data_IF_996860907855
#
_entry.id   IF_996860907855
#
_cell.length_a   1.000
_cell.length_b   1.000
_cell.length_c   1.000
_cell.angle_alpha   90.00
_cell.angle_beta   90.00
_cell.angle_gamma   90.00
#
_symmetry.space_group_name_H-M   'P 1'
#
loop_
_entity.id
_entity.type
_entity.pdbx_description
1 polymer ?
#
# COMPACT_ATOMS: atom_id res chain seq x y z
N UNK A 1 -26.20 -10.17 -13.22
CA UNK A 1 -26.87 -9.23 -12.04
C UNK A 1 -25.99 -8.21 -11.60
N UNK A 2 -26.32 -6.95 -12.24
CA UNK A 2 -25.82 -5.58 -11.74
C UNK A 2 -25.26 -5.47 -10.14
N UNK A 3 -24.41 -4.62 -9.62
CA UNK A 3 -24.10 -4.75 -8.53
C UNK A 3 -25.42 -3.84 -7.94
N UNK A 4 -26.44 -4.56 -6.85
CA UNK A 4 -27.46 -3.75 -6.54
C UNK A 4 -25.97 -2.67 -5.34
N UNK A 5 -26.34 -1.52 -5.68
CA UNK A 5 -26.19 0.15 -5.01
C UNK A 5 -26.66 -0.59 -3.60
N UNK A 6 -26.16 -0.70 -2.47
CA UNK A 6 -26.41 -1.36 -0.65
C UNK A 6 -26.17 -0.08 -0.58
N UNK A 7 -27.48 0.47 -0.01
CA UNK A 7 -27.55 1.78 0.39
C UNK A 7 -28.32 1.60 2.12
N UNK A 8 -27.38 2.40 2.79
CA UNK A 8 -26.90 1.54 4.64
C UNK A 8 -28.30 1.71 5.13
N UNK A 9 -29.47 2.27 4.50
CA UNK A 9 -31.02 1.83 5.04
C UNK A 9 -31.23 0.69 4.68
N UNK A 10 -30.95 0.03 3.76
CA UNK A 10 -30.98 -1.75 3.09
C UNK A 10 -30.80 -2.57 4.52
N UNK A 11 -29.55 -1.85 5.46
CA UNK A 11 -28.57 -2.86 6.36
C UNK A 11 -29.57 -2.72 7.36
N UNK A 12 -29.91 -1.50 7.62
CA UNK A 12 -30.96 -0.97 8.53
C UNK A 12 -32.00 -1.72 8.67
N UNK A 13 -32.86 -1.74 7.95
CA UNK A 13 -34.18 -2.29 7.75
C UNK A 13 -33.98 -4.07 7.84
N UNK A 14 -33.09 -4.49 7.04
CA UNK A 14 -32.76 -6.36 7.76
C UNK A 14 -32.29 -6.53 9.27
N UNK A 15 -31.35 -5.38 9.78
CA UNK A 15 -31.62 -5.33 11.04
C UNK A 15 -32.78 -5.10 11.88
N UNK A 16 -33.56 -4.70 11.35
CA UNK A 16 -34.80 -4.13 11.86
C UNK A 16 -35.98 -5.30 11.84
N UNK A 17 -35.91 -6.10 10.81
CA UNK A 17 -37.05 -6.63 10.39
C UNK A 17 -36.42 -8.51 11.33
N UNK A 18 -35.48 -8.32 11.18
CA UNK A 18 -34.60 -9.72 11.84
C UNK A 18 -35.71 -9.74 13.43
N UNK A 19 -36.08 -10.59 13.87
CA UNK A 19 -36.75 -11.07 15.51
C UNK A 19 -35.60 -12.30 15.77
N UNK A 20 -35.59 -12.16 17.14
CA UNK A 20 -34.53 -12.91 17.88
C UNK A 20 -35.03 -14.44 17.65
N UNK A 21 -36.09 -14.93 17.57
CA UNK A 21 -36.68 -16.56 17.25
C UNK A 21 -36.12 -16.84 16.09
N UNK A 22 -35.57 -15.82 15.20
CA UNK A 22 -35.40 -16.66 14.08
C UNK A 22 -33.75 -16.59 13.88
N UNK A 23 -32.77 -16.19 14.61
CA UNK A 23 -31.59 -16.02 14.57
C UNK A 23 -31.14 -17.22 14.31
N UNK A 24 -31.51 -18.41 14.98
CA UNK A 24 -30.65 -19.52 15.01
C UNK A 24 -30.61 -20.14 13.97
N UNK A 25 -31.99 -20.12 13.29
CA UNK A 25 -32.66 -20.67 12.31
C UNK A 25 -31.68 -20.13 11.06
N UNK A 26 -31.46 -18.64 10.71
CA UNK A 26 -30.85 -17.77 9.76
C UNK A 26 -28.77 -18.44 10.02
N UNK A 27 -28.81 -18.23 11.54
CA UNK A 27 -27.40 -19.10 11.80
C UNK A 27 -27.19 -20.34 10.84
N UNK A 28 -27.95 -21.36 11.37
CA UNK A 28 -28.13 -22.84 11.15
C UNK A 28 -27.92 -22.53 9.51
N UNK A 29 -28.79 -22.09 8.92
CA UNK A 29 -28.54 -21.74 7.19
C UNK A 29 -27.48 -20.86 6.43
N UNK A 30 -27.04 -19.76 7.51
CA UNK A 30 -25.44 -19.39 6.56
C UNK A 30 -24.61 -19.54 7.20
N UNK A 31 -23.97 -19.81 8.13
CA UNK A 31 -23.16 -20.82 8.63
C UNK A 31 -22.03 -21.20 7.32
N UNK A 32 -23.15 -22.96 7.01
CA UNK A 32 -22.59 -23.75 6.51
C UNK A 32 -21.46 -22.77 5.01
N UNK A 33 -21.96 -22.15 4.54
CA UNK A 33 -21.40 -20.86 3.60
C UNK A 33 -20.21 -20.17 3.66
N UNK A 34 -19.98 -19.80 5.40
CA UNK A 34 -18.62 -19.28 5.75
C UNK A 34 -17.31 -20.22 5.61
N UNK A 35 -16.45 -19.55 5.67
CA UNK A 35 -15.23 -20.01 5.57
C UNK A 35 -14.70 -20.61 6.95
N UNK A 36 -15.48 -19.82 8.04
CA UNK A 36 -15.17 -20.05 9.49
C UNK A 36 -15.67 -21.68 9.46
N UNK A 37 -17.04 -22.14 8.90
CA UNK A 37 -17.51 -23.33 8.69
C UNK A 37 -16.61 -24.21 7.87
N UNK A 38 -16.37 -24.11 7.15
CA UNK A 38 -15.46 -24.67 6.34
C UNK A 38 -13.99 -25.13 7.22
N UNK A 39 -13.61 -24.27 7.74
CA UNK A 39 -12.34 -24.65 8.54
C UNK A 39 -12.77 -25.59 9.56
N UNK A 40 -13.55 -25.18 10.72
CA UNK A 40 -14.20 -25.86 11.60
C UNK A 40 -14.67 -27.70 11.51
N UNK A 41 -15.24 -27.60 10.32
CA UNK A 41 -15.99 -28.35 9.33
C UNK A 41 -14.42 -30.28 9.59
N UNK A 42 -13.39 -28.89 9.23
CA UNK A 42 -12.24 -29.79 9.17
C UNK A 42 -11.11 -30.56 10.51
N UNK A 43 -11.72 -29.74 11.17
CA UNK A 43 -10.99 -30.28 12.48
C UNK A 43 -11.74 -30.82 13.01
N UNK A 44 -13.37 -31.40 13.30
CA UNK A 44 -14.23 -32.12 13.50
C UNK A 44 -14.34 -32.96 12.53
N UNK A 45 -14.12 -32.99 11.45
CA UNK A 45 -13.81 -34.23 10.38
C UNK A 45 -12.69 -35.01 11.05
N UNK A 46 -11.45 -34.61 11.78
CA UNK A 46 -10.55 -35.02 12.06
C UNK A 46 -10.96 -35.78 12.97
N UNK A 47 -11.41 -35.47 14.41
CA UNK A 47 -12.09 -35.90 15.23
C UNK A 47 -13.07 -37.11 15.29
N UNK A 48 -13.90 -37.14 14.15
CA UNK A 48 -14.46 -38.47 14.29
C UNK A 48 -13.59 -39.16 13.25
N UNK A 49 -12.38 -39.18 12.70
CA UNK A 49 -11.75 -39.98 11.91
C UNK A 49 -12.11 -39.96 10.72
N UNK A 50 -12.84 -39.28 10.40
CA UNK A 50 -13.69 -39.03 9.12
C UNK A 50 -12.29 -38.59 8.01
N UNK A 51 -11.46 -38.12 8.13
CA UNK A 51 -10.50 -37.47 7.72
C UNK A 51 -8.77 -38.31 8.01
N UNK A 52 -8.72 -39.02 7.33
CA UNK A 52 -7.39 -39.92 7.75
C UNK A 52 -6.30 -39.06 6.66
N UNK A 53 -4.88 -38.93 7.14
CA UNK A 53 -3.62 -38.75 5.66
C UNK A 53 -3.50 -37.24 6.10
N UNK A 54 -2.56 -36.95 4.82
CA UNK A 54 -2.17 -36.09 4.88
C UNK A 54 -3.18 -34.81 3.78
N UNK A 55 -3.96 -34.67 4.25
CA UNK A 55 -4.75 -33.30 4.02
C UNK A 55 -3.80 -31.83 3.70
N UNK A 56 -3.08 -31.90 4.67
CA UNK A 56 -2.27 -30.66 4.73
C UNK A 56 -1.19 -30.83 3.65
N UNK A 57 -1.73 -31.66 2.41
CA UNK A 57 -0.92 -31.42 1.57
C UNK A 57 -1.74 -30.36 0.60
N UNK A 58 -2.45 -29.45 0.58
CA UNK A 58 -3.05 -29.14 0.48
C UNK A 58 -4.01 -29.06 -1.11
N UNK A 59 -3.89 -30.16 -1.45
CA UNK A 59 -4.62 -30.54 -2.52
C UNK A 59 -5.90 -30.61 -2.65
N UNK A 60 -6.63 -30.33 -1.64
CA UNK A 60 -7.83 -30.27 -1.73
C UNK A 60 -8.94 -29.43 -0.53
N UNK A 61 -9.69 -28.29 -1.05
CA UNK A 61 -10.46 -27.64 -0.73
C UNK A 61 -11.19 -27.83 0.77
N UNK A 62 -11.13 -26.89 1.53
CA UNK A 62 -12.23 -27.40 3.00
C UNK A 62 -13.29 -27.00 2.35
N UNK A 63 -13.92 -26.34 1.66
CA UNK A 63 -15.05 -26.16 1.08
C UNK A 63 -15.80 -27.15 0.59
N UNK A 64 -15.01 -27.56 -0.38
CA UNK A 64 -15.33 -29.33 -1.34
C UNK A 64 -15.50 -30.42 -0.05
N UNK A 65 -14.48 -30.46 0.93
CA UNK A 65 -14.87 -31.59 2.04
C UNK A 65 -16.20 -31.06 2.77
N UNK A 66 -16.47 -30.36 3.16
CA UNK A 66 -17.50 -29.70 4.06
C UNK A 66 -18.79 -29.58 3.13
N UNK A 67 -18.86 -29.54 2.10
CA UNK A 67 -19.96 -29.96 1.26
C UNK A 67 -20.36 -31.09 1.08
N UNK A 68 -18.95 -31.89 0.57
CA UNK A 68 -19.79 -33.58 0.40
C UNK A 68 -20.13 -34.60 1.87
N UNK A 69 -20.24 -33.60 2.63
CA UNK A 69 -20.62 -34.20 4.27
C UNK A 69 -21.64 -33.22 4.63
N UNK A 70 -22.51 -32.56 4.05
CA UNK A 70 -23.84 -31.81 4.66
C UNK A 70 -24.55 -32.92 4.51
N UNK A 71 -25.70 -33.16 5.46
CA UNK A 71 -26.57 -33.49 6.38
C UNK A 71 -26.15 -34.45 6.81
N UNK A 72 -24.95 -35.01 7.31
CA UNK A 72 -24.19 -36.04 8.23
C UNK A 72 -23.54 -35.54 9.59
N UNK A 73 -23.31 -36.27 10.89
CA UNK A 73 -23.63 -36.19 12.01
C UNK A 73 -22.00 -34.92 12.15
N UNK A 74 -21.19 -35.39 11.42
CA UNK A 74 -20.12 -34.38 11.27
C UNK A 74 -20.67 -32.78 11.31
N UNK A 75 -21.40 -32.65 10.06
CA UNK A 75 -21.81 -31.19 10.10
C UNK A 75 -22.85 -30.84 10.96
N UNK A 76 -23.40 -31.40 11.52
CA UNK A 76 -24.04 -31.12 12.40
C UNK A 76 -23.68 -30.66 13.93
N UNK A 77 -22.73 -31.73 14.53
CA UNK A 77 -21.18 -31.42 14.97
C UNK A 77 -20.82 -30.01 15.24
N UNK A 78 -20.41 -29.74 13.72
CA UNK A 78 -19.99 -28.94 13.24
C UNK A 78 -20.84 -27.29 13.36
N UNK A 79 -21.86 -27.64 13.18
CA UNK A 79 -22.65 -26.36 13.18
C UNK A 79 -22.97 -26.04 14.56
N UNK A 80 -23.08 -27.30 15.75
CA UNK A 80 -23.59 -26.98 16.95
C UNK A 80 -22.32 -26.27 17.82
N UNK A 81 -21.31 -27.09 17.35
CA UNK A 81 -19.70 -26.40 17.77
C UNK A 81 -19.75 -24.94 17.57
N UNK A 82 -20.04 -24.39 16.35
CA UNK A 82 -19.47 -23.02 16.00
C UNK A 82 -20.59 -21.77 16.51
N UNK A 83 -22.28 -22.80 16.54
CA UNK A 83 -23.17 -21.69 17.22
C UNK A 83 -22.56 -21.66 18.82
N UNK A 84 -22.36 -22.47 19.93
CA UNK A 84 -21.89 -22.69 20.88
C UNK A 84 -20.94 -21.91 21.26
N UNK A 85 -19.85 -21.69 20.18
CA UNK A 85 -18.32 -21.24 20.93
C UNK A 85 -18.30 -20.26 20.40
N UNK A 86 -19.16 -19.71 19.29
CA UNK A 86 -18.71 -18.91 18.57
C UNK A 86 -20.31 -17.64 18.33
N UNK A 87 -20.85 -18.40 18.56
CA UNK A 87 -22.23 -17.26 17.96
C UNK A 87 -23.32 -17.16 19.44
N UNK A 88 -23.46 -16.03 20.00
CA UNK A 88 -24.66 -15.60 21.66
C UNK A 88 -25.57 -14.71 21.24
N UNK A 89 -26.62 -16.06 20.83
CA UNK A 89 -27.43 -16.51 20.38
C UNK A 89 -28.52 -15.59 21.53
N UNK A 90 -28.32 -15.59 22.71
CA UNK A 90 -29.02 -15.15 23.54
C UNK A 90 -28.81 -13.62 23.86
N UNK A 91 -27.62 -13.11 24.07
CA UNK A 91 -27.46 -11.65 23.72
C UNK A 91 -27.75 -11.17 22.86
N UNK A 92 -27.72 -12.01 21.53
CA UNK A 92 -28.06 -11.06 19.89
C UNK A 92 -29.35 -10.58 20.14
N UNK A 93 -30.57 -12.05 21.03
CA UNK A 93 -31.80 -11.80 21.07
C UNK A 93 -32.10 -10.36 21.94
N UNK A 94 -31.61 -10.45 23.11
CA UNK A 94 -31.47 -9.31 23.42
C UNK A 94 -31.42 -7.98 22.82
N UNK A 95 -30.49 -7.59 22.30
CA UNK A 95 -29.84 -6.57 21.65
C UNK A 95 -30.81 -6.26 20.42
N UNK A 96 -31.60 -7.49 19.60
CA UNK A 96 -32.79 -7.15 18.60
C UNK A 96 -33.60 -6.67 19.41
N UNK A 97 -34.28 -7.44 20.55
CA UNK A 97 -35.35 -6.70 21.10
C UNK A 97 -34.97 -5.14 21.61
N UNK A 98 -34.06 -4.74 22.46
CA UNK A 98 -34.03 -3.27 22.82
C UNK A 98 -33.95 -2.47 21.32
N UNK A 99 -33.17 -2.99 20.12
CA UNK A 99 -33.54 -2.13 18.97
C UNK A 99 -35.16 -2.09 18.89
N UNK A 100 -35.62 -3.54 18.83
CA UNK A 100 -37.73 -3.37 18.23
C UNK A 100 -38.35 -2.41 19.50
N UNK A 101 -37.37 -2.19 20.97
CA UNK A 101 -38.15 -1.24 21.91
C UNK A 101 -37.68 0.24 21.66
N UNK A 102 -36.86 0.20 20.60
CA UNK A 102 -36.20 1.90 20.75
C UNK A 102 -35.35 2.21 21.90
N UNK A 103 -34.70 1.15 22.62
CA UNK A 103 -33.46 1.27 23.13
C UNK A 103 -32.64 1.64 22.79
N UNK A 104 -32.31 1.11 21.92
CA UNK A 104 -31.24 1.25 20.74
C UNK A 104 -31.99 1.50 19.67
N UNK A 105 -31.01 3.10 19.34
CA UNK A 105 -31.15 3.84 17.84
C UNK A 105 -29.85 3.06 16.85
N UNK A 106 -30.33 3.03 15.77
CA UNK A 106 -29.54 2.69 14.50
C UNK A 106 -29.58 3.89 13.54
N UNK A 107 -28.54 4.91 13.69
CA UNK A 107 -28.16 5.28 12.58
C UNK A 107 -27.17 5.48 11.57
N UNK A 108 -27.80 5.60 9.92
CA UNK A 108 -26.92 5.11 9.05
C UNK A 108 -26.55 6.56 8.90
N UNK A 109 -24.91 6.39 8.10
CA UNK A 109 -24.20 7.66 7.41
C UNK A 109 -23.99 7.45 6.44
N UNK A 110 -23.88 7.80 5.00
CA UNK A 110 -23.13 7.30 3.89
C UNK A 110 -22.11 8.16 3.49
N UNK A 111 -21.20 7.71 3.49
CA UNK A 111 -20.02 8.71 2.71
C UNK A 111 -19.21 8.30 1.57
N UNK A 112 -18.99 9.25 1.07
CA UNK A 112 -18.96 9.07 -1.23
C UNK A 112 -17.46 9.10 -0.57
N UNK A 113 -16.30 9.34 0.07
CA UNK A 113 -14.81 9.40 0.06
C UNK A 113 -14.38 8.46 1.00
N UNK A 114 -13.53 7.64 0.67
CA UNK A 114 -12.63 7.61 2.04
C UNK A 114 -11.86 8.27 2.99
N UNK A 115 -11.99 9.06 2.74
CA UNK A 115 -11.16 10.56 3.71
C UNK A 115 -12.18 11.21 4.53
N UNK A 116 -13.47 10.53 4.43
CA UNK A 116 -15.01 11.45 5.17
C UNK A 116 -15.20 10.35 6.12
N UNK A 117 -14.62 9.14 6.33
CA UNK A 117 -14.65 7.73 7.29
C UNK A 117 -14.45 8.27 7.96
N UNK A 118 -15.07 7.61 9.39
CA UNK A 118 -14.58 7.42 10.70
C UNK A 118 -13.55 7.18 10.80
N UNK A 119 -12.15 7.15 11.93
CA UNK A 119 -11.36 6.14 12.23
C UNK A 119 -11.64 4.98 12.63
N UNK A 120 -13.08 4.69 12.87
CA UNK A 120 -13.67 3.04 13.70
C UNK A 120 -14.06 2.46 11.67
N UNK A 121 -14.51 3.02 10.64
CA UNK A 121 -14.99 2.72 9.82
C UNK A 121 -13.46 2.69 8.82
N UNK A 122 -12.72 3.20 9.08
CA UNK A 122 -10.86 3.12 8.17
C UNK A 122 -10.82 1.99 8.51
N UNK A 123 -10.38 1.21 9.76
CA UNK A 123 -9.88 0.07 10.11
C UNK A 123 -10.76 -0.67 9.35
N UNK A 124 -12.11 -0.97 9.61
CA UNK A 124 -12.52 -2.11 8.48
C UNK A 124 -12.75 -2.01 7.02
N UNK A 125 -12.64 -0.96 6.41
CA UNK A 125 -12.03 -0.80 5.28
C UNK A 125 -10.82 -1.35 5.24
N UNK A 126 -9.99 -0.96 5.97
CA UNK A 126 -8.52 -1.47 5.67
C UNK A 126 -8.05 -3.28 5.63
N UNK A 127 -9.13 -3.42 6.74
CA UNK A 127 -9.24 -5.16 6.43
C UNK A 127 -9.83 -5.54 4.83
N UNK A 128 -10.47 -4.78 4.08
CA UNK A 128 -10.66 -4.79 2.82
C UNK A 128 -9.95 -4.90 1.91
N UNK A 129 -8.80 -4.22 1.94
CA UNK A 129 -7.32 -3.78 1.14
C UNK A 129 -6.78 -4.98 0.07
N UNK A 130 -6.97 -6.48 1.24
CA UNK A 130 -6.48 -7.62 0.19
C UNK A 130 -7.52 -8.10 -0.82
N UNK A 131 -8.70 -7.82 -0.81
CA UNK A 131 -9.40 -8.12 -1.54
C UNK A 131 -9.56 -7.27 -2.83
N UNK A 132 -9.10 -6.52 -3.11
CA UNK A 132 -8.66 -5.64 -4.27
C UNK A 132 -10.03 -4.61 -4.52
N UNK A 133 -10.80 -4.78 -3.74
CA UNK A 133 -12.05 -3.62 -3.80
C UNK A 133 -11.57 -2.33 -2.92
N UNK A 134 -10.11 -2.38 -2.13
CA UNK A 134 -10.34 -0.93 -1.59
C UNK A 134 -8.48 -0.83 -2.05
N UNK A 135 -8.46 0.58 -2.72
CA UNK A 135 -6.83 1.24 -2.76
C UNK A 135 -6.72 1.81 -1.22
N UNK A 136 -5.45 1.39 -0.58
CA UNK A 136 -5.25 2.25 0.52
C UNK A 136 -4.64 3.28 -0.27
N UNK A 137 -4.90 4.45 0.78
CA UNK A 137 -4.37 5.97 1.12
C UNK A 137 -2.57 5.82 0.91
N UNK A 138 -2.48 5.56 1.52
CA UNK A 138 -0.76 4.88 2.19
C UNK A 138 -0.33 3.82 1.52
N UNK A 139 0.82 3.90 0.36
CA UNK A 139 1.11 2.68 -0.34
C UNK A 139 1.68 1.48 1.09
N UNK A 140 1.20 -0.28 0.91
CA UNK A 140 1.95 -0.68 1.89
C UNK A 140 3.02 -0.76 2.28
N UNK A 141 3.53 -0.54 3.46
CA UNK A 141 4.88 -1.00 4.26
C UNK A 141 5.91 -1.53 3.21
N UNK A 142 5.77 -3.19 2.77
CA UNK A 142 5.67 -4.06 1.96
C UNK A 142 6.28 -3.43 0.55
N UNK A 143 5.77 -2.57 -0.08
CA UNK A 143 5.40 -1.92 -1.40
C UNK A 143 6.86 -0.63 -1.09
N UNK A 144 6.53 0.11 0.28
CA UNK A 144 7.98 0.65 0.22
C UNK A 144 9.27 0.13 0.26
N UNK A 145 9.38 -0.83 1.25
CA UNK A 145 10.87 -1.69 1.39
C UNK A 145 11.09 -2.00 -0.24
N UNK A 146 10.02 -2.46 -0.90
CA UNK A 146 10.27 -3.20 -2.03
C UNK A 146 11.06 -1.73 -2.87
N UNK A 147 10.25 -0.67 -3.06
CA UNK A 147 10.95 0.28 -3.50
C UNK A 147 12.38 0.81 -3.04
N UNK A 148 12.60 1.16 -1.62
CA UNK A 148 13.51 1.44 -1.29
C UNK A 148 14.42 0.35 -1.85
N UNK A 149 14.52 -1.22 -1.38
CA UNK A 149 15.40 -1.93 -1.77
C UNK A 149 15.53 -1.63 -3.25
N UNK A 150 14.89 -1.21 -4.29
CA UNK A 150 15.00 -1.39 -5.59
C UNK A 150 15.86 0.02 -5.79
N UNK A 151 15.16 1.49 -5.18
CA UNK A 151 16.66 2.47 -5.40
C UNK A 151 17.60 1.92 -4.62
N UNK A 152 18.03 1.47 -3.73
CA UNK A 152 19.37 1.46 -3.00
C UNK A 152 20.53 0.19 -3.88
N UNK A 153 19.66 -0.70 -4.90
CA UNK A 153 20.17 -1.10 -5.77
C UNK A 153 20.70 -0.45 -7.28
N UNK A 154 19.68 0.86 -7.64
CA UNK A 154 20.14 2.04 -8.61
C UNK A 154 21.68 2.19 -8.70
N UNK A 155 21.81 2.52 -9.78
CA UNK A 155 23.16 3.23 -10.06
C UNK A 155 23.30 4.88 -10.26
N UNK A 156 23.64 5.48 -9.73
CA UNK A 156 23.83 6.98 -10.12
C UNK A 156 24.87 7.64 -10.30
N UNK A 157 25.00 8.69 -11.57
CA UNK A 157 26.28 9.28 -12.03
C UNK A 157 26.17 10.72 -10.89
N UNK A 158 27.19 10.65 -10.25
CA UNK A 158 27.49 12.03 -9.54
C UNK A 158 28.91 12.78 -9.94
N UNK A 159 28.18 14.00 -10.28
CA UNK A 159 29.21 15.40 -11.21
C UNK A 159 29.61 16.40 -10.02
N UNK A 160 31.03 16.73 -9.73
CA UNK A 160 31.08 17.89 -8.84
C UNK A 160 30.94 19.10 -9.81
N UNK A 161 29.48 19.89 -9.01
CA UNK A 161 29.76 21.03 -9.80
C UNK A 161 30.39 22.32 -9.65
N UNK A 162 31.06 21.92 -7.93
CA UNK A 162 32.37 23.54 -8.46
C UNK A 162 33.61 23.17 -8.66
N UNK A 163 34.16 21.83 -9.01
CA UNK A 163 35.06 21.57 -9.32
C UNK A 163 35.26 20.77 -10.81
N UNK A 164 34.07 20.08 -11.23
CA UNK A 164 34.01 19.78 -12.80
C UNK A 164 34.82 18.33 -12.61
N UNK A 165 35.75 17.87 -11.92
CA UNK A 165 37.26 17.03 -11.91
C UNK A 165 36.28 15.56 -11.44
N UNK A 166 34.99 15.48 -10.92
CA UNK A 166 34.82 14.45 -10.32
C UNK A 166 33.39 14.34 -11.10
N UNK A 167 33.21 12.65 -11.68
CA UNK A 167 32.46 12.52 -12.71
C UNK A 167 32.40 10.34 -12.21
N UNK A 168 31.72 10.04 -11.69
CA UNK A 168 31.56 8.49 -11.34
C UNK A 168 30.36 8.05 -11.26
N UNK A 169 30.10 7.09 -11.34
CA UNK A 169 29.07 6.09 -11.44
C UNK A 169 29.11 5.30 -10.04
N UNK A 170 28.11 5.76 -9.07
CA UNK A 170 28.12 4.47 -7.95
C UNK A 170 26.77 3.79 -7.63
N UNK A 171 26.71 3.02 -6.82
CA UNK A 171 25.35 2.53 -6.51
C UNK A 171 24.97 3.38 -5.23
N UNK A 172 23.73 3.57 -5.38
CA UNK A 172 23.10 4.45 -4.29
C UNK A 172 22.97 3.79 -2.80
N UNK A 173 23.01 2.82 -2.42
CA UNK A 173 23.12 1.85 -1.01
C UNK A 173 24.35 2.21 -0.84
N UNK A 174 25.66 2.53 -1.28
CA UNK A 174 27.23 2.66 -1.38
C UNK A 174 27.25 4.03 -0.76
N UNK A 175 27.10 4.89 -1.41
CA UNK A 175 26.85 6.37 -0.50
C UNK A 175 26.92 6.88 0.48
N UNK A 176 27.41 7.52 1.49
CA UNK A 176 27.35 7.77 2.85
C UNK A 176 26.21 9.20 2.63
N UNK A 177 25.92 9.18 3.68
CA UNK A 177 24.35 9.94 4.05
C UNK A 177 24.60 11.16 3.58
N UNK A 178 25.90 11.85 3.60
CA UNK A 178 26.00 13.31 3.18
C UNK A 178 27.75 13.20 1.86
N UNK A 179 27.49 12.99 0.81
CA UNK A 179 28.33 12.55 -0.24
C UNK A 179 28.97 13.85 -0.44
N UNK A 180 30.31 13.36 -0.27
CA UNK A 180 31.78 14.83 -0.72
C UNK A 180 32.24 14.28 -1.92
N UNK A 181 32.83 16.06 -2.65
CA UNK A 181 34.06 15.03 -4.09
C UNK A 181 34.85 14.76 -2.77
N UNK A 182 35.53 14.16 -3.50
CA UNK A 182 37.09 13.23 -2.77
C UNK A 182 38.27 13.78 -3.68
N UNK A 183 37.33 14.83 -4.64
CA UNK A 183 39.11 15.61 -5.63
C UNK A 183 38.98 16.95 -4.47
N UNK A 184 38.08 17.36 -4.40
CA UNK A 184 37.47 19.24 -3.38
C UNK A 184 37.41 18.98 -2.27
N UNK A 185 36.72 18.29 -1.86
CA UNK A 185 36.36 18.35 -0.27
C UNK A 185 34.85 18.97 -0.56
N UNK A 186 34.40 19.62 -1.64
CA UNK A 186 33.21 20.21 -1.73
C UNK A 186 31.62 19.07 -1.76
N UNK A 187 30.86 19.69 -1.05
CA UNK A 187 29.63 18.95 -0.96
C UNK A 187 28.47 19.25 -1.82
N UNK A 188 28.82 19.87 -3.24
CA UNK A 188 28.22 20.37 -4.24
C UNK A 188 28.29 19.31 -5.40
N UNK A 189 27.27 18.14 -4.78
CA UNK A 189 27.22 17.06 -6.22
C UNK A 189 26.09 17.27 -6.90
N UNK A 190 25.93 17.37 -8.25
CA UNK A 190 24.57 16.65 -9.19
C UNK A 190 24.31 15.35 -9.10
N UNK A 191 23.40 14.79 -9.06
CA UNK A 191 22.61 13.60 -9.10
C UNK A 191 21.93 13.51 -10.98
N UNK A 192 22.66 12.73 -11.57
CA UNK A 192 22.13 12.13 -12.49
C UNK A 192 21.63 11.27 -12.81
N UNK A 193 20.65 10.49 -14.17
CA UNK A 193 20.79 9.30 -14.37
C UNK A 193 22.32 8.94 -14.70
N UNK A 194 22.71 7.64 -14.82
CA UNK A 194 23.95 6.98 -15.07
C UNK A 194 24.55 7.21 -16.63
N UNK A 195 23.32 7.35 -17.97
CA UNK A 195 23.45 7.61 -18.80
C UNK A 195 23.54 9.08 -19.33
N UNK A 196 23.47 9.81 -18.66
CA UNK A 196 23.56 11.58 -18.97
C UNK A 196 24.76 11.79 -18.49
N UNK A 197 25.51 11.78 -19.94
CA UNK A 197 26.90 12.41 -20.21
C UNK A 197 27.08 14.09 -20.46
N UNK A 198 25.95 14.49 -20.82
CA UNK A 198 25.70 15.91 -21.53
C UNK A 198 26.16 16.92 -20.92
N UNK A 199 26.00 16.58 -18.86
CA UNK A 199 25.59 17.61 -17.84
C UNK A 199 27.43 17.72 -17.47
N UNK A 200 28.46 16.58 -17.78
CA UNK A 200 29.68 17.26 -17.71
C UNK A 200 30.45 17.83 -18.83
N UNK A 201 29.96 17.30 -20.18
CA UNK A 201 30.63 18.07 -21.33
C UNK A 201 30.31 19.51 -21.19
N UNK A 202 29.00 20.04 -20.66
CA UNK A 202 28.58 21.17 -20.83
C UNK A 202 28.95 21.66 -19.65
N UNK A 203 28.91 21.38 -18.19
CA UNK A 203 29.70 21.99 -17.34
C UNK A 203 31.30 22.12 -17.67
N UNK A 204 31.89 21.40 -18.01
CA UNK A 204 33.79 21.65 -18.81
C UNK A 204 33.57 22.99 -19.53
N UNK A 205 32.63 23.08 -20.41
CA UNK A 205 32.21 24.15 -21.31
C UNK A 205 32.61 25.62 -20.67
N UNK A 206 31.03 25.42 -19.28
CA UNK A 206 31.19 26.78 -18.89
C UNK A 206 32.30 26.89 -17.86
N UNK A 207 33.29 26.00 -17.66
CA UNK A 207 34.22 26.36 -16.38
C UNK A 207 34.94 27.13 -17.35
N UNK A 208 35.29 26.91 -18.72
CA UNK A 208 36.47 27.40 -19.52
C UNK A 208 36.04 28.39 -20.56
N UNK A 209 34.86 28.86 -20.18
CA UNK A 209 33.74 30.43 -20.16
C UNK A 209 33.70 30.39 -21.73
N UNK A 210 33.69 29.24 -22.23
CA UNK A 210 32.56 28.97 -23.36
C UNK A 210 31.38 29.14 -23.42
N UNK A 211 31.15 29.71 -24.94
CA UNK A 211 29.79 30.06 -25.20
C UNK A 211 28.55 28.89 -25.16
N UNK A 212 27.90 28.65 -24.79
CA UNK A 212 26.47 27.63 -24.23
C UNK A 212 25.39 27.63 -25.27
N UNK A 213 24.71 27.12 -25.97
CA UNK A 213 23.88 26.94 -26.48
C UNK A 213 22.60 26.81 -25.49
N UNK A 214 21.61 27.48 -25.87
CA UNK A 214 19.97 27.71 -25.38
C UNK A 214 19.90 26.30 -24.65
N UNK A 215 19.96 25.00 -25.32
CA UNK A 215 19.57 24.02 -24.53
C UNK A 215 20.70 23.59 -23.70
N UNK A 216 21.85 24.11 -23.81
CA UNK A 216 23.20 23.47 -22.58
C UNK A 216 23.15 24.33 -21.63
N UNK A 217 22.69 25.33 -21.61
CA UNK A 217 21.69 26.73 -20.10
C UNK A 217 20.79 25.72 -19.53
N UNK A 218 20.07 25.08 -19.96
CA UNK A 218 18.95 24.47 -19.44
C UNK A 218 19.80 22.98 -18.97
N UNK A 219 20.33 22.56 -19.68
CA UNK A 219 21.32 21.29 -18.77
C UNK A 219 21.92 21.61 -17.83
N UNK A 220 22.65 22.97 -17.51
CA UNK A 220 23.23 23.46 -16.46
C UNK A 220 22.52 23.92 -15.50
N UNK A 221 21.74 24.37 -15.87
CA UNK A 221 20.67 25.02 -14.88
C UNK A 221 19.82 23.80 -14.33
N UNK A 222 19.41 22.09 -14.87
CA UNK A 222 19.24 21.49 -13.92
C UNK A 222 20.09 20.81 -12.68
N UNK A 223 21.48 20.73 -13.98
CA UNK A 223 22.52 20.57 -12.54
C UNK A 223 22.62 21.09 -11.38
N UNK A 224 22.32 22.68 -11.47
CA UNK A 224 22.48 23.39 -10.14
C UNK A 224 21.48 22.85 -9.48
N UNK A 225 20.30 22.68 -9.76
CA UNK A 225 19.15 22.59 -8.96
C UNK A 225 19.04 21.40 -8.29
N UNK A 226 19.79 20.23 -9.07
CA UNK A 226 19.85 18.68 -8.50
C UNK A 226 20.97 19.15 -7.46
N UNK A 227 22.53 19.63 -7.64
CA UNK A 227 23.25 19.85 -6.30
C UNK A 227 22.63 20.77 -5.49
N UNK A 228 21.70 21.64 -5.65
CA UNK A 228 20.90 22.28 -4.75
C UNK A 228 20.43 21.05 -3.32
N UNK A 229 19.68 20.27 -4.06
CA UNK A 229 18.95 19.39 -3.21
C UNK A 229 19.86 18.96 -2.41
N UNK A 230 21.03 18.02 -3.43
CA UNK A 230 22.02 17.06 -2.60
C UNK A 230 22.36 17.98 -1.40
N UNK A 231 22.74 19.29 -1.42
CA UNK A 231 23.07 19.75 -0.75
C UNK A 231 22.74 20.27 0.55
N UNK A 232 21.44 20.16 0.27
CA UNK A 232 20.52 20.23 1.81
C UNK A 232 20.01 18.79 2.10
N UNK A 233 19.69 18.38 1.36
CA UNK A 233 19.30 16.99 1.75
C UNK A 233 20.06 15.60 1.70
N UNK A 234 21.40 15.87 1.20
CA UNK A 234 22.18 14.31 1.59
C UNK A 234 22.08 13.24 0.21
N UNK A 235 21.67 12.28 0.88
CA UNK A 235 21.72 10.93 0.12
C UNK A 235 20.31 10.89 -0.21
N UNK A 236 19.19 11.43 0.73
CA UNK A 236 17.73 11.50 0.15
C UNK A 236 17.37 12.05 -1.14
N UNK A 237 18.15 12.83 -1.74
CA UNK A 237 18.01 13.75 -2.28
C UNK A 237 18.41 12.59 -3.68
N UNK A 238 19.73 11.83 -3.50
CA UNK A 238 20.07 11.60 -4.89
C UNK A 238 19.08 9.97 -4.85
N UNK A 239 18.37 10.00 -3.77
CA UNK A 239 17.15 8.63 -3.61
C UNK A 239 16.11 9.15 -4.42
N UNK A 240 16.07 10.16 -4.08
CA UNK A 240 14.43 10.83 -4.89
C UNK A 240 14.87 11.24 -6.10
N UNK A 241 15.53 12.35 -6.37
CA UNK A 241 16.07 12.02 -7.86
C UNK A 241 16.37 11.07 -8.90
N UNK A 242 16.64 10.34 -8.13
CA UNK A 242 16.92 8.69 -8.99
C UNK A 242 15.54 7.97 -9.31
N UNK A 243 14.62 8.00 -8.51
CA UNK A 243 13.26 7.91 -8.99
C UNK A 243 12.74 8.11 -10.21
N UNK A 244 11.75 7.51 -11.06
CA UNK A 244 11.16 7.28 -12.40
C UNK A 244 10.53 8.55 -12.24
N UNK A 245 10.86 9.32 -13.13
CA UNK A 245 10.12 10.35 -13.51
C UNK A 245 10.31 11.95 -12.37
N UNK A 246 11.08 11.66 -11.89
CA UNK A 246 11.67 12.82 -10.72
C UNK A 246 12.72 13.66 -11.03
N UNK A 247 12.34 14.50 -11.50
CA UNK A 247 13.02 15.56 -11.64
C UNK A 247 13.37 16.68 -10.44
N UNK A 248 14.32 17.81 -10.61
CA UNK A 248 14.57 18.38 -9.73
C UNK A 248 13.19 18.84 -8.87
N UNK A 249 12.54 19.73 -9.44
CA UNK A 249 11.26 20.21 -9.36
C UNK A 249 10.26 19.64 -8.62
N UNK A 250 10.31 17.83 -8.69
CA UNK A 250 9.55 17.16 -7.97
C UNK A 250 9.91 16.36 -6.93
N UNK A 251 11.41 16.46 -6.88
CA UNK A 251 12.43 15.62 -5.69
C UNK A 251 12.07 17.27 -4.80
N UNK A 252 12.11 18.27 -4.95
CA UNK A 252 12.00 19.36 -4.15
C UNK A 252 10.76 19.05 -3.05
N UNK A 253 9.43 18.65 -3.48
CA UNK A 253 8.05 18.38 -3.13
C UNK A 253 8.16 17.48 -2.25
N UNK A 254 9.04 16.32 -2.71
CA UNK A 254 9.78 15.17 -2.30
C UNK A 254 9.95 15.65 -0.52
N UNK A 255 11.17 16.01 -0.96
CA UNK A 255 12.18 16.51 0.20
C UNK A 255 11.23 17.75 1.10
N UNK A 256 10.24 18.36 1.02
CA UNK A 256 10.06 19.59 1.94
C UNK A 256 9.04 19.42 3.23
N UNK A 257 8.51 17.89 2.75
CA UNK A 257 7.76 17.26 3.71
C UNK A 257 8.56 16.11 4.73
N UNK A 258 8.51 16.85 6.24
CA UNK A 258 8.84 16.47 7.40
C UNK A 258 8.45 15.30 7.05
N UNK A 259 9.29 14.20 7.37
CA UNK A 259 9.67 12.87 7.51
C UNK A 259 10.10 12.67 9.54
N UNK A 260 8.54 11.93 9.53
CA UNK A 260 9.74 11.32 11.19
C UNK A 260 10.54 10.56 11.10
N UNK A 261 11.25 10.21 11.78
CA UNK A 261 12.64 9.24 12.19
C UNK A 261 12.31 7.32 11.34
N UNK A 262 10.96 7.48 10.65
CA UNK A 262 10.73 6.06 9.72
C UNK A 262 10.89 6.91 8.51
N UNK A 263 11.56 5.94 7.38
CA UNK A 263 12.16 5.85 6.22
C UNK A 263 11.07 5.82 5.06
N UNK A 264 9.74 5.07 6.36
CA UNK A 264 8.09 4.36 5.01
C UNK A 264 7.84 5.75 4.56
N UNK A 265 7.73 6.95 4.94
CA UNK A 265 7.04 7.95 4.59
C UNK A 265 7.41 8.35 3.75
N UNK A 266 8.93 8.56 3.74
CA UNK A 266 10.02 8.63 2.76
C UNK A 266 9.49 8.05 0.98
N UNK A 267 9.39 6.94 1.54
CA UNK A 267 9.55 6.26 0.30
C UNK A 267 7.64 5.96 -0.33
N UNK A 268 7.13 6.25 -0.01
CA UNK A 268 5.59 6.73 0.24
C UNK A 268 5.41 7.88 -0.61
N UNK A 269 6.32 8.77 -0.41
CA UNK A 269 5.79 9.68 -1.29
C UNK A 269 6.25 9.96 -2.49
N UNK A 270 7.82 9.13 -2.82
CA UNK A 270 8.19 8.76 -3.90
C UNK A 270 7.20 7.85 -4.69
N UNK A 271 7.12 6.88 -3.87
CA UNK A 271 5.47 6.18 -4.64
C UNK A 271 5.04 7.06 -5.54
N UNK A 272 3.91 7.86 -5.00
CA UNK A 272 2.67 8.57 -5.15
C UNK A 272 3.11 9.97 -6.25
N UNK A 273 4.88 10.47 -6.22
CA UNK A 273 5.27 11.25 -7.36
C UNK A 273 5.64 10.10 -8.66
N UNK A 274 5.91 8.87 -8.55
CA UNK A 274 5.96 7.93 -9.76
C UNK A 274 4.34 7.29 -10.11
N UNK A 275 3.34 7.72 -9.28
CA UNK A 275 2.01 7.16 -10.18
C UNK A 275 2.06 8.62 -10.47
N UNK A 276 2.12 9.86 -10.29
CA UNK A 276 1.50 11.13 -10.55
C UNK A 276 2.52 11.25 -12.23
N UNK A 277 3.48 10.64 -12.16
CA UNK A 277 4.50 10.64 -13.21
C UNK A 277 3.81 9.76 -14.08
N UNK A 278 3.28 8.45 -14.09
CA UNK A 278 3.11 7.58 -14.46
C UNK A 278 1.55 8.05 -15.25
N UNK A 279 0.53 8.39 -14.35
CA UNK A 279 -0.29 9.34 -14.94
C UNK A 279 -0.54 10.41 -15.85
N UNK A 280 0.71 10.90 -15.47
CA UNK A 280 0.40 12.28 -16.75
C UNK A 280 1.83 12.30 -17.57
N UNK A 281 2.54 11.01 -17.83
CA UNK A 281 3.55 11.00 -18.77
C UNK A 281 2.48 10.60 -20.18
N UNK A 282 1.36 10.45 -20.13
CA UNK A 282 1.08 10.06 -21.67
C UNK A 282 0.52 11.17 -22.53
N UNK A 283 0.53 12.06 -21.98
CA UNK A 283 -0.22 13.64 -21.85
C UNK A 283 1.09 14.79 -22.29
N UNK A 284 2.38 13.87 -22.02
CA UNK A 284 3.89 14.86 -22.55
C UNK A 284 4.06 14.42 -23.70
N UNK A 285 3.84 15.15 -24.89
CA UNK A 285 4.00 14.93 -26.08
C UNK A 285 5.85 14.38 -25.84
N UNK A 286 6.12 13.60 -26.93
CA UNK A 286 7.68 13.04 -27.29
C UNK A 286 8.57 13.76 -27.65
#
# INVERSE_FOLDING_TARGET
>A
TYPYFLQPEHIESAIRELRGEFVEELLRRTLPQTTMYEWRFVHIAKRFGVLRGPWESGKMHPRKIARAYEGTLVAEATLNELIHDKMDIPLTTKVLERIHAQEIEILTIAKKKIDDLSPLAEVAVNQLRFTGFVIPKKPDRQLAEKVQRRLDKKEVRLICMWCGNYNVISKIGNLDEKPTCPKCGARYLAAVSPFNEQLHKVLKKHLRHQQLAPEEEKILKQGYKSADLVLASGKKAIIALSARGIGPKSASRVLEKSYDKEDYEFYSEIINAEKEYSRTRPFWGD
#
